data_IF_125263660467
#
_entry.id   IF_125263660467
#
_cell.length_a   1.000
_cell.length_b   1.000
_cell.length_c   1.000
_cell.angle_alpha   90.00
_cell.angle_beta   90.00
_cell.angle_gamma   90.00
#
_symmetry.space_group_name_H-M   'P 1'
#
loop_
_entity.id
_entity.type
_entity.pdbx_description
1 polymer ?
#
# COMPACT_ATOMS: atom_id res chain seq x y z
N UNK A 1 12.05 -25.74 -18.44
CA UNK A 1 11.19 -24.84 -18.09
C UNK A 1 10.44 -24.57 -16.97
N UNK A 2 11.01 -23.58 -16.25
CA UNK A 2 10.42 -23.52 -15.05
C UNK A 2 8.97 -22.71 -15.11
N UNK A 3 8.27 -23.58 -14.07
CA UNK A 3 7.06 -22.89 -14.07
C UNK A 3 6.67 -21.23 -13.78
N UNK A 4 6.22 -20.33 -14.53
CA UNK A 4 5.74 -18.81 -14.13
C UNK A 4 4.64 -18.78 -13.44
N UNK A 5 4.57 -19.56 -11.83
CA UNK A 5 3.35 -19.00 -11.15
C UNK A 5 3.20 -17.87 -11.32
N UNK A 6 2.40 -17.41 -11.97
CA UNK A 6 1.72 -16.05 -11.81
C UNK A 6 0.76 -16.16 -10.89
N UNK A 7 1.30 -15.20 -9.86
CA UNK A 7 0.17 -15.19 -8.83
C UNK A 7 -1.32 -14.47 -9.22
N UNK A 8 -2.67 -15.85 -9.61
CA UNK A 8 -4.14 -15.06 -9.76
C UNK A 8 -3.98 -13.95 -9.05
N UNK A 9 -4.71 -12.45 -9.43
CA UNK A 9 -5.14 -11.74 -8.80
C UNK A 9 -6.22 -12.33 -7.87
N UNK A 10 -6.13 -12.73 -7.03
CA UNK A 10 -6.82 -12.74 -5.49
C UNK A 10 -7.49 -11.52 -5.21
N UNK A 11 -8.86 -11.42 -5.11
CA UNK A 11 -9.32 -10.22 -4.31
C UNK A 11 -7.56 -9.23 -3.48
N UNK A 12 -7.57 -8.47 -3.96
CA UNK A 12 -6.52 -7.44 -3.57
C UNK A 12 -6.83 -6.89 -2.03
N UNK A 13 -6.05 -7.24 -1.04
CA UNK A 13 -6.28 -7.20 0.82
C UNK A 13 -6.31 -5.64 0.70
N UNK A 14 -6.98 -5.04 1.15
CA UNK A 14 -7.12 -3.45 1.65
C UNK A 14 -5.80 -3.24 1.80
N UNK A 15 -4.74 -3.72 2.23
CA UNK A 15 -3.43 -2.89 2.56
C UNK A 15 -2.62 -3.06 1.07
N UNK A 16 -2.94 -3.93 0.41
CA UNK A 16 -2.53 -3.64 -1.23
C UNK A 16 -3.38 -2.55 -1.75
N UNK A 17 -4.47 -2.18 -1.65
CA UNK A 17 -5.16 -1.39 -2.53
C UNK A 17 -4.74 -0.18 -1.70
N UNK A 18 -4.30 0.10 -0.58
CA UNK A 18 -3.44 0.99 0.07
C UNK A 18 -2.04 1.48 -0.39
N UNK A 19 -1.77 0.87 -0.29
CA UNK A 19 0.10 0.78 -1.25
C UNK A 19 0.06 1.18 -2.41
N UNK A 20 -0.83 0.97 -3.14
CA UNK A 20 -1.51 1.77 -4.82
C UNK A 20 -1.06 2.41 -4.34
N UNK A 21 -2.52 3.04 -3.70
CA UNK A 21 -3.03 4.62 -3.69
C UNK A 21 -1.47 5.51 -3.04
N UNK A 22 -0.64 5.02 -1.86
CA UNK A 22 0.26 5.70 -1.66
C UNK A 22 1.43 5.65 -3.16
N UNK A 23 1.48 4.71 -3.85
CA UNK A 23 2.38 4.64 -4.79
C UNK A 23 2.17 5.78 -6.03
N UNK A 24 0.55 6.06 -6.55
CA UNK A 24 -0.28 6.65 -7.34
C UNK A 24 0.53 8.00 -7.00
N UNK A 25 0.31 8.53 -4.75
CA UNK A 25 0.66 9.65 -4.91
C UNK A 25 1.98 10.19 -5.03
N UNK A 26 3.11 9.09 -4.90
CA UNK A 26 4.33 9.77 -4.56
C UNK A 26 4.67 9.63 -6.40
N UNK A 27 4.12 8.76 -6.87
CA UNK A 27 4.65 8.98 -8.35
C UNK A 27 4.60 10.02 -9.06
N UNK A 28 5.90 10.41 -9.35
CA UNK A 28 6.17 11.67 -10.06
C UNK A 28 6.54 12.77 -9.46
N UNK A 29 6.44 12.81 -8.53
CA UNK A 29 7.02 14.06 -7.29
C UNK A 29 8.35 14.19 -6.99
N UNK A 30 8.74 15.01 -7.25
CA UNK A 30 10.19 15.49 -7.45
C UNK A 30 10.42 16.32 -5.66
N UNK A 31 9.76 17.00 -5.65
CA UNK A 31 9.96 17.83 -4.41
C UNK A 31 8.62 17.72 -3.65
N UNK A 32 8.66 17.55 -2.25
CA UNK A 32 7.67 17.64 -0.90
C UNK A 32 7.09 18.81 -0.72
N UNK A 33 6.54 19.35 -0.34
CA UNK A 33 5.85 20.67 0.57
C UNK A 33 5.63 19.88 1.68
N UNK A 34 5.66 20.69 3.21
CA UNK A 34 4.91 20.18 4.11
C UNK A 34 3.67 19.63 4.32
N UNK A 35 2.64 19.80 3.76
CA UNK A 35 1.27 19.76 3.68
C UNK A 35 1.50 18.06 3.19
N UNK A 36 1.87 17.69 1.89
CA UNK A 36 2.16 16.31 1.29
C UNK A 36 3.20 15.96 2.03
N UNK A 37 3.71 15.88 2.48
CA UNK A 37 4.66 14.70 3.76
C UNK A 37 3.28 14.58 4.46
N UNK A 38 2.43 15.51 5.05
CA UNK A 38 1.46 15.40 5.88
C UNK A 38 0.39 14.27 5.44
N UNK A 39 -0.17 14.66 4.41
CA UNK A 39 -1.08 13.87 3.53
C UNK A 39 -0.08 11.80 3.33
N UNK A 40 1.23 11.78 3.27
CA UNK A 40 2.11 10.62 3.36
C UNK A 40 1.67 9.77 4.70
N UNK A 41 1.99 10.82 5.93
CA UNK A 41 2.15 10.35 7.02
C UNK A 41 0.66 9.60 7.11
N UNK A 42 -0.58 10.17 6.78
CA UNK A 42 -2.10 9.91 6.76
C UNK A 42 -1.84 8.37 6.07
N UNK A 43 -1.80 8.61 4.93
CA UNK A 43 -1.94 7.31 4.25
C UNK A 43 -0.78 6.29 4.48
N UNK A 44 0.44 6.88 5.00
CA UNK A 44 1.22 5.20 5.58
C UNK A 44 0.75 4.60 7.19
N UNK A 45 -0.03 5.63 7.85
CA UNK A 45 -0.96 5.22 9.21
C UNK A 45 -2.11 4.36 9.01
N UNK A 46 -2.83 4.83 7.51
CA UNK A 46 -4.13 3.72 7.55
C UNK A 46 -3.77 2.60 6.64
N UNK A 47 -2.39 2.34 5.69
CA UNK A 47 -1.56 1.24 5.67
C UNK A 47 -1.47 0.39 6.31
N UNK A 48 -0.35 1.23 7.69
CA UNK A 48 0.14 -0.04 8.70
C UNK A 48 -1.22 -0.67 10.03
N UNK A 49 -1.90 0.35 9.74
CA UNK A 49 -3.41 0.07 10.44
C UNK A 49 -4.29 -1.39 9.92
N UNK A 50 -3.92 -1.15 8.18
CA UNK A 50 -4.51 -2.39 7.69
C UNK A 50 -3.91 -3.65 7.17
N UNK A 51 -2.50 -3.41 7.70
CA UNK A 51 -1.71 -4.34 7.72
C UNK A 51 -2.01 -5.04 9.05
N UNK A 52 -2.06 -4.44 10.42
CA UNK A 52 -2.15 -5.08 11.52
C UNK A 52 -2.96 -5.30 11.40
N UNK A 53 -4.51 -5.39 11.27
CA UNK A 53 -5.72 -5.72 11.42
C UNK A 53 -5.75 -7.37 10.08
N UNK A 54 -5.09 -6.97 8.96
CA UNK A 54 -4.50 -8.40 8.45
C UNK A 54 -4.50 -9.33 8.88
N UNK A 55 -2.85 -9.00 9.56
CA UNK A 55 -1.95 -9.88 10.54
C UNK A 55 -2.46 -10.41 12.03
N UNK A 56 -3.78 -9.79 12.62
CA UNK A 56 -4.37 -10.41 13.51
C UNK A 56 -5.71 -10.53 13.30
N UNK A 57 -6.51 -10.93 12.33
CA UNK A 57 -7.11 -11.35 11.49
C UNK A 57 -6.67 -13.11 11.21
N UNK A 58 -5.28 -12.94 10.47
CA UNK A 58 -4.92 -14.20 9.61
C UNK A 58 -4.56 -15.26 10.76
N UNK A 59 -4.49 -15.06 12.57
CA UNK A 59 -3.54 -15.43 13.23
C UNK A 59 -4.74 -16.08 14.41
#
# INVERSE_FOLDING_TARGET
MVPTNSPTPGPRSPAALANDAIRAYVAGRRSWSPAELRELDKLRAAWRQAIRDEVVTAA
#
